data_IF_437849515528
#
_entry.id   IF_437849515528
#
_cell.length_a   1.000
_cell.length_b   1.000
_cell.length_c   1.000
_cell.angle_alpha   90.00
_cell.angle_beta   90.00
_cell.angle_gamma   90.00
#
_symmetry.space_group_name_H-M   'P 1'
#
loop_
_entity.id
_entity.type
_entity.pdbx_description
1 polymer ?
#
# COMPACT_ATOMS: atom_id res chain seq x y z
N UNK A 1 -8.11 14.70 -18.36
CA UNK A 1 -8.59 13.20 -18.29
C UNK A 1 -8.19 12.50 -16.90
N UNK A 2 -9.16 12.56 -15.82
CA UNK A 2 -8.47 11.85 -15.09
C UNK A 2 -8.44 10.28 -14.94
N UNK A 3 -7.42 9.29 -14.86
CA UNK A 3 -7.35 7.72 -15.14
C UNK A 3 -8.46 7.61 -14.29
N UNK A 4 -9.19 6.86 -14.57
CA UNK A 4 -9.87 6.04 -13.37
C UNK A 4 -9.23 4.94 -12.62
N UNK A 5 -8.19 5.26 -11.98
CA UNK A 5 -7.03 4.67 -11.33
C UNK A 5 -7.37 4.32 -9.65
N UNK A 6 -7.48 2.79 -9.72
CA UNK A 6 -6.99 2.15 -8.42
C UNK A 6 -7.83 2.06 -7.23
N UNK A 7 -8.94 0.93 -7.49
CA UNK A 7 -9.72 0.35 -6.55
C UNK A 7 -8.77 0.37 -5.19
N UNK A 8 -8.77 0.57 -4.54
CA UNK A 8 -7.64 1.02 -3.05
C UNK A 8 -8.72 1.17 -1.85
N UNK A 9 -8.53 0.10 -0.77
CA UNK A 9 -9.00 -0.54 0.33
C UNK A 9 -8.33 -0.27 1.34
N UNK A 10 -8.03 0.40 2.55
CA UNK A 10 -7.40 0.67 3.69
C UNK A 10 -7.67 -0.82 4.58
N UNK A 11 -6.63 -1.60 4.54
CA UNK A 11 -6.51 -2.47 5.33
C UNK A 11 -5.78 -2.64 7.18
N UNK A 12 -5.05 -1.41 7.36
CA UNK A 12 -4.59 -1.30 8.40
C UNK A 12 -4.36 0.47 8.44
N UNK A 13 -4.56 0.66 9.59
CA UNK A 13 -4.59 2.10 10.24
C UNK A 13 -3.14 2.47 11.34
N UNK A 14 -2.23 3.01 11.49
CA UNK A 14 -1.08 3.16 12.72
C UNK A 14 -2.01 4.13 13.34
N UNK A 15 -1.60 4.40 14.88
CA UNK A 15 -2.02 5.54 15.72
C UNK A 15 -1.82 6.63 14.95
N UNK A 16 -0.91 7.09 14.42
CA UNK A 16 -0.01 8.21 13.89
C UNK A 16 -0.62 7.90 12.48
N UNK A 17 -1.50 8.21 11.90
CA UNK A 17 -1.98 8.33 10.81
C UNK A 17 -1.26 7.76 9.90
N UNK A 18 -0.30 6.72 9.98
CA UNK A 18 0.13 6.10 8.91
C UNK A 18 -0.86 4.42 8.35
N UNK A 19 -1.21 4.55 6.81
CA UNK A 19 -1.97 3.84 6.79
C UNK A 19 -0.96 2.83 5.59
N UNK A 20 -1.78 1.25 5.57
CA UNK A 20 -1.44 0.20 5.35
C UNK A 20 -2.82 0.14 3.94
N UNK A 21 -2.67 0.02 2.73
CA UNK A 21 -3.71 0.02 1.71
C UNK A 21 -3.32 -0.96 0.68
N UNK A 22 -4.46 -1.54 0.14
CA UNK A 22 -4.28 -2.68 -0.39
C UNK A 22 -4.94 -2.26 -2.33
N UNK A 23 -4.07 -2.24 -3.21
CA UNK A 23 -4.16 -1.31 -4.43
C UNK A 23 -4.11 -2.25 -5.72
N UNK A 24 -5.54 -1.92 -6.03
CA UNK A 24 -5.54 -2.96 -7.16
C UNK A 24 -5.49 -2.52 -8.26
N UNK A 25 -4.73 -2.78 -9.20
CA UNK A 25 -4.41 -2.28 -10.63
C UNK A 25 -5.33 -3.08 -11.45
N UNK A 26 -5.60 -1.69 -12.11
CA UNK A 26 -6.70 -1.88 -13.49
C UNK A 26 -5.47 -2.89 -15.24
N UNK A 27 -6.27 -3.80 -15.14
CA UNK A 27 -5.20 -4.55 -15.79
C UNK A 27 -5.89 -4.12 -17.82
N UNK A 28 -7.23 -3.57 -17.76
CA UNK A 28 -7.25 -2.57 -19.33
C UNK A 28 -8.26 -2.20 -19.44
N UNK A 29 -8.94 -1.97 -20.15
CA UNK A 29 -10.50 -2.10 -20.91
C UNK A 29 -11.52 -3.57 -20.99
N UNK A 30 -12.00 -3.61 -20.12
CA UNK A 30 -12.68 -5.18 -20.13
C UNK A 30 -12.25 -6.16 -19.64
N UNK A 31 -10.62 -6.07 -18.73
CA UNK A 31 -10.03 -7.16 -18.42
C UNK A 31 -10.07 -7.09 -16.80
N UNK A 32 -10.75 -6.19 -16.00
CA UNK A 32 -10.74 -6.31 -14.61
C UNK A 32 -9.56 -5.80 -14.15
N UNK A 33 -9.29 -6.07 -12.69
CA UNK A 33 -8.39 -6.23 -12.09
C UNK A 33 -7.20 -7.11 -12.00
N UNK A 34 -5.71 -6.45 -11.94
CA UNK A 34 -4.93 -7.85 -11.46
C UNK A 34 -5.41 -8.89 -10.07
N UNK A 35 -4.96 -9.60 -10.36
CA UNK A 35 -5.74 -11.12 -9.08
C UNK A 35 -4.58 -11.06 -8.05
N UNK A 36 -3.37 -10.26 -8.02
CA UNK A 36 -2.76 -9.97 -7.01
C UNK A 36 -2.71 -8.04 -6.50
N UNK A 37 -3.36 -7.87 -5.37
CA UNK A 37 -3.00 -6.27 -5.36
C UNK A 37 -1.51 -6.20 -4.35
N UNK A 38 -1.67 -5.41 -4.65
CA UNK A 38 -0.44 -4.79 -3.74
C UNK A 38 -0.71 -4.04 -2.28
N UNK A 39 0.59 -4.34 -1.53
CA UNK A 39 0.01 -3.55 -0.23
C UNK A 39 0.89 -2.32 -0.17
N UNK A 40 0.78 -0.76 0.36
CA UNK A 40 1.54 0.44 0.24
C UNK A 40 0.90 1.20 1.23
N UNK A 41 2.10 1.77 1.80
CA UNK A 41 2.28 2.41 2.81
C UNK A 41 1.89 4.07 2.36
N UNK A 42 0.98 4.62 3.23
CA UNK A 42 1.13 5.73 3.06
C UNK A 42 1.52 6.68 4.32
N UNK A 43 2.29 7.57 4.73
CA UNK A 43 2.69 7.87 5.70
C UNK A 43 3.22 9.28 5.53
N UNK A 44 3.18 10.58 6.81
CA UNK A 44 4.07 11.62 6.61
C UNK A 44 3.96 12.44 4.77
N UNK A 45 2.86 11.84 4.30
CA UNK A 45 2.95 12.10 2.43
C UNK A 45 3.42 11.60 1.82
N UNK A 46 4.92 10.64 2.25
CA UNK A 46 5.63 9.49 1.25
C UNK A 46 4.91 8.37 1.44
N UNK A 47 4.76 7.96 0.03
CA UNK A 47 4.27 6.25 -0.35
C UNK A 47 5.08 5.79 -0.56
N UNK A 48 5.20 4.39 -0.38
CA UNK A 48 6.16 3.00 0.08
C UNK A 48 5.58 1.94 -0.47
N UNK A 49 5.62 0.89 -1.26
CA UNK A 49 5.79 -0.06 -1.75
C UNK A 49 6.18 -1.18 -0.76
N UNK A 50 5.05 -2.45 0.14
CA UNK A 50 5.54 -3.42 1.26
C UNK A 50 5.30 -4.64 0.31
N UNK A 51 4.63 -4.72 -0.45
CA UNK A 51 4.92 -6.05 -1.14
C UNK A 51 3.53 -6.65 -1.54
N UNK A 52 3.67 -7.81 -2.63
CA UNK A 52 2.17 -8.17 -3.14
C UNK A 52 1.80 -9.12 -2.38
N UNK A 53 -0.40 -9.34 -2.06
CA UNK A 53 -0.55 -10.35 -1.75
C UNK A 53 -0.53 -11.38 -2.28
N UNK A 54 0.05 -11.52 -3.24
CA UNK A 54 0.16 -13.38 -3.85
C UNK A 54 1.31 -13.57 -2.31
N UNK A 55 2.58 -12.90 -2.33
CA UNK A 55 3.36 -13.54 -1.52
C UNK A 55 3.26 -12.98 0.41
N UNK A 56 2.38 -11.88 0.82
CA UNK A 56 2.65 -11.09 1.88
C UNK A 56 1.06 -11.36 2.51
N UNK A 57 1.13 -11.45 3.82
CA UNK A 57 0.04 -11.53 4.81
C UNK A 57 -0.39 -10.05 5.07
N UNK A 58 -1.35 -10.05 5.51
CA UNK A 58 -1.53 -8.57 6.17
C UNK A 58 -0.68 -8.15 7.14
N UNK A 59 -0.35 -9.43 8.25
CA UNK A 59 0.71 -9.17 8.82
C UNK A 59 1.37 -9.22 8.57
N UNK A 60 2.13 -9.75 7.44
CA UNK A 60 3.72 -9.74 7.14
C UNK A 60 3.85 -7.82 6.58
N UNK A 61 2.78 -7.48 6.06
CA UNK A 61 2.62 -6.25 5.08
C UNK A 61 2.37 -5.20 6.39
N UNK A 62 1.89 -5.16 7.75
CA UNK A 62 2.33 -4.71 9.16
C UNK A 62 3.38 -4.01 9.63
N UNK A 63 4.50 -5.83 9.60
CA UNK A 63 5.77 -6.11 9.76
C UNK A 63 6.85 -4.96 9.18
N UNK A 64 6.54 -5.15 7.95
CA UNK A 64 7.26 -4.13 6.41
C UNK A 64 7.09 -3.04 7.11
N UNK A 65 5.66 -3.10 7.02
CA UNK A 65 5.30 -1.42 7.39
C UNK A 65 5.53 -0.50 8.28
N UNK A 66 5.89 -1.24 9.00
CA UNK A 66 6.45 -0.66 10.79
C UNK A 66 7.98 -0.40 10.32
N UNK A 67 8.89 -1.00 9.60
CA UNK A 67 9.88 -0.74 9.35
C UNK A 67 10.32 0.36 8.11
N UNK A 68 9.25 -0.24 7.26
CA UNK A 68 9.14 1.50 6.41
C UNK A 68 9.07 2.54 7.02
N UNK A 69 8.22 2.62 7.66
CA UNK A 69 7.61 3.74 8.37
C UNK A 69 8.74 4.40 9.38
N UNK A 70 9.47 3.53 9.74
CA UNK A 70 10.84 4.07 10.73
C UNK A 70 12.08 4.28 9.72
N UNK A 71 12.02 4.19 8.81
CA UNK A 71 13.24 4.73 7.47
C UNK A 71 12.61 5.50 7.36
N UNK A 72 11.22 6.24 7.33
CA UNK A 72 10.58 7.84 6.53
C UNK A 72 11.39 8.36 7.51
N UNK A 73 10.57 8.05 9.00
CA UNK A 73 10.95 9.13 10.07
C UNK A 73 12.65 9.44 9.98
N UNK A 74 13.52 8.55 9.91
CA UNK A 74 14.75 8.66 10.26
C UNK A 74 15.34 9.77 8.78
N UNK A 75 14.73 9.91 7.50
CA UNK A 75 14.92 10.61 6.72
C UNK A 75 13.90 11.84 6.78
N UNK A 76 13.59 11.80 7.38
CA UNK A 76 13.38 13.68 7.64
C UNK A 76 13.90 14.33 8.58
N UNK A 77 14.82 13.37 9.78
CA UNK A 77 15.47 14.21 10.54
C UNK A 77 17.11 14.86 9.63
#
# INVERSE_FOLDING_TARGET
>A
MRAEHEKSQSVYKYPDDGVIRLEYKKRGKGLGYAKHPKYRLYYKGKRKMIGSSSLFTIQDAIRVGKTKKYEIDNSIE
#
